data_IF_747046386862
#
_entry.id   IF_747046386862
#
_cell.length_a   1.000
_cell.length_b   1.000
_cell.length_c   1.000
_cell.angle_alpha   90.00
_cell.angle_beta   90.00
_cell.angle_gamma   90.00
#
_symmetry.space_group_name_H-M   'P 1'
#
loop_
_entity.id
_entity.type
_entity.pdbx_description
1 polymer ?
#
# COMPACT_ATOMS: atom_id res chain seq x y z
N UNK A 1 9.45 25.95 4.76
CA UNK A 1 9.96 25.42 3.67
C UNK A 1 10.86 24.19 3.85
N UNK A 2 12.10 24.57 4.05
CA UNK A 2 12.60 22.64 4.51
C UNK A 2 11.95 21.71 5.75
N UNK A 3 11.37 21.97 6.49
CA UNK A 3 10.87 21.60 7.80
C UNK A 3 9.41 21.13 7.19
N UNK A 4 8.56 21.48 6.43
CA UNK A 4 7.21 21.70 5.69
C UNK A 4 7.50 20.71 4.57
N UNK A 5 8.50 20.39 3.82
CA UNK A 5 8.69 19.40 3.15
C UNK A 5 9.05 18.08 3.74
N UNK A 6 9.37 17.85 4.62
CA UNK A 6 10.16 16.87 5.87
C UNK A 6 8.17 16.01 6.07
N UNK A 7 7.62 17.16 6.59
CA UNK A 7 6.73 16.54 7.32
C UNK A 7 5.37 15.96 6.07
N UNK A 8 5.40 16.36 4.75
CA UNK A 8 4.67 15.81 3.79
C UNK A 8 5.20 14.72 3.17
N UNK A 9 6.59 14.53 2.89
CA UNK A 9 7.50 13.00 2.89
C UNK A 9 7.08 12.23 3.86
N UNK A 10 7.03 12.36 4.92
CA UNK A 10 6.42 11.24 5.97
C UNK A 10 5.06 10.91 6.23
N UNK A 11 3.89 11.79 5.57
CA UNK A 11 2.51 11.38 5.15
C UNK A 11 2.74 10.90 4.30
N UNK A 12 3.05 10.91 3.28
CA UNK A 12 3.12 10.32 2.05
C UNK A 12 3.92 8.85 1.81
N UNK A 13 4.77 8.14 2.83
CA UNK A 13 5.09 7.15 3.15
C UNK A 13 4.28 6.78 4.22
N UNK A 14 3.15 7.17 5.49
CA UNK A 14 2.15 6.58 6.10
C UNK A 14 1.18 6.31 5.39
N UNK A 15 0.58 7.15 4.44
CA UNK A 15 -0.55 6.76 3.30
C UNK A 15 -0.10 5.65 2.60
N UNK A 16 1.19 5.76 2.33
CA UNK A 16 1.78 4.01 1.67
C UNK A 16 1.69 2.86 2.37
N UNK A 17 1.64 2.89 3.63
CA UNK A 17 1.92 2.15 4.55
C UNK A 17 0.69 1.53 4.95
N UNK A 18 -0.49 2.68 5.24
CA UNK A 18 -1.65 2.29 5.62
C UNK A 18 -2.53 1.56 3.94
N UNK A 19 -2.21 1.95 2.97
CA UNK A 19 -2.56 1.08 2.04
C UNK A 19 -1.98 -0.58 1.61
N UNK A 20 -0.66 -0.42 2.14
CA UNK A 20 -0.04 -1.71 2.05
C UNK A 20 -1.00 -1.92 2.69
N UNK A 21 -0.97 -2.36 4.06
CA UNK A 21 -1.44 -3.17 5.10
C UNK A 21 -2.97 -2.99 4.75
N UNK A 22 -3.48 -2.52 4.53
CA UNK A 22 -5.20 -2.65 3.79
C UNK A 22 -5.22 -3.57 2.83
N UNK A 23 -4.41 -3.71 2.35
CA UNK A 23 -4.51 -4.94 1.32
C UNK A 23 -4.13 -6.17 1.64
N UNK A 24 -3.05 -6.49 3.02
CA UNK A 24 -2.92 -7.64 3.04
C UNK A 24 -3.96 -8.70 3.30
N UNK A 25 -4.84 -8.58 4.38
CA UNK A 25 -6.03 -9.90 4.38
C UNK A 25 -7.22 -9.95 3.22
N UNK A 26 -7.18 -8.73 2.17
CA UNK A 26 -8.00 -9.08 1.12
C UNK A 26 -7.08 -9.71 -0.04
N UNK A 27 -5.95 -9.40 -0.15
CA UNK A 27 -5.19 -10.28 -1.07
C UNK A 27 -4.96 -11.65 -0.73
N UNK A 28 -4.81 -12.24 0.65
CA UNK A 28 -5.13 -14.06 1.13
C UNK A 28 -6.45 -14.56 0.77
N UNK A 29 -7.13 -13.64 0.99
CA UNK A 29 -8.52 -13.97 0.77
C UNK A 29 -9.16 -13.77 -0.83
N UNK A 30 -8.36 -13.05 -1.76
CA UNK A 30 -7.99 -13.49 -3.40
C UNK A 30 -8.15 -15.62 -3.82
N UNK A 31 -6.92 -15.54 -3.50
CA UNK A 31 -6.81 -17.00 -3.43
C UNK A 31 -7.70 -17.75 -2.92
N UNK A 32 -8.40 -17.75 -2.23
CA UNK A 32 -9.62 -18.31 -1.76
C UNK A 32 -11.06 -18.78 -2.95
N UNK A 33 -11.19 -17.32 -2.92
CA UNK A 33 -12.15 -17.38 -3.60
C UNK A 33 -11.94 -17.20 -5.06
N UNK A 34 -10.83 -17.10 -5.57
CA UNK A 34 -10.74 -17.79 -7.40
C UNK A 34 -9.93 -18.74 -7.59
N UNK A 35 -10.89 -20.07 -7.24
CA UNK A 35 -10.26 -21.27 -7.46
C UNK A 35 -9.76 -21.79 -8.73
N UNK A 36 -9.28 -21.08 -9.95
CA UNK A 36 -8.32 -21.20 -10.30
C UNK A 36 -6.91 -21.17 -10.32
N UNK A 37 -6.07 -22.05 -10.66
CA UNK A 37 -4.68 -22.32 -9.78
C UNK A 37 -3.90 -21.33 -10.59
N UNK A 38 -3.75 -20.67 -11.24
CA UNK A 38 -3.39 -19.46 -11.66
C UNK A 38 -3.47 -18.14 -10.39
N UNK A 39 -4.60 -18.65 -10.18
CA UNK A 39 -5.19 -17.11 -8.90
C UNK A 39 -4.37 -17.34 -7.97
N UNK A 40 -4.24 -18.21 -7.41
CA UNK A 40 -4.27 -19.32 -6.31
C UNK A 40 -2.00 -18.46 -5.44
N UNK A 41 -1.31 -19.51 -6.47
CA UNK A 41 0.35 -18.85 -6.85
C UNK A 41 0.15 -17.39 -7.15
N UNK A 42 -0.56 -16.64 -7.79
CA UNK A 42 -0.28 -15.44 -7.89
C UNK A 42 -0.52 -14.74 -6.35
N UNK A 43 -1.60 -15.07 -5.84
CA UNK A 43 -1.95 -14.15 -4.33
C UNK A 43 -0.95 -14.29 -3.86
N UNK A 44 -0.39 -15.65 -3.10
CA UNK A 44 0.33 -15.59 -2.28
C UNK A 44 1.73 -14.89 -3.07
N UNK A 45 2.84 -14.72 -3.73
CA UNK A 45 3.54 -13.83 -4.61
C UNK A 45 3.44 -12.64 -4.74
N UNK A 46 2.30 -11.87 -4.56
CA UNK A 46 1.67 -10.71 -4.29
C UNK A 46 1.62 -10.14 -2.76
N UNK A 47 0.95 -11.06 -1.89
CA UNK A 47 1.03 -10.47 -0.55
C UNK A 47 2.62 -10.61 0.04
N UNK A 48 3.69 -11.56 -0.25
CA UNK A 48 4.81 -11.54 0.44
C UNK A 48 5.36 -10.29 -0.31
N UNK A 49 5.00 -9.72 -1.52
CA UNK A 49 5.42 -8.77 -2.21
C UNK A 49 4.67 -7.26 -1.16
N UNK A 50 3.96 -7.51 -1.14
CA UNK A 50 3.17 -6.67 -0.15
C UNK A 50 3.95 -6.44 0.79
N UNK A 51 4.60 -7.63 1.87
CA UNK A 51 5.01 -7.40 3.14
C UNK A 51 6.47 -6.88 2.84
N UNK A 52 7.15 -7.35 2.02
CA UNK A 52 8.76 -7.01 1.53
C UNK A 52 8.35 -5.08 1.76
N UNK A 53 7.35 -4.82 0.70
CA UNK A 53 6.85 -3.51 0.72
C UNK A 53 6.49 -2.55 1.92
N UNK A 54 5.82 -3.19 2.63
CA UNK A 54 5.47 -2.41 3.95
C UNK A 54 6.69 -2.65 4.95
N UNK A 55 7.91 -3.57 4.86
CA UNK A 55 8.91 -3.27 5.74
C UNK A 55 9.96 -2.26 4.85
N UNK A 56 10.31 -1.79 4.06
CA UNK A 56 10.87 -0.67 2.92
C UNK A 56 10.42 0.14 3.42
N UNK A 57 9.25 0.54 3.41
CA UNK A 57 8.50 1.74 3.79
C UNK A 57 8.70 2.25 5.46
N UNK A 58 8.18 0.72 6.45
CA UNK A 58 8.87 1.34 7.64
C UNK A 58 10.40 1.21 8.01
N UNK A 59 11.06 0.79 7.26
CA UNK A 59 12.82 1.07 6.84
C UNK A 59 13.06 2.70 7.09
N UNK A 60 12.21 3.14 5.87
CA UNK A 60 12.68 4.53 4.92
C UNK A 60 12.19 5.43 6.19
N UNK A 61 10.77 5.43 7.02
CA UNK A 61 10.42 6.09 8.09
C UNK A 61 11.42 6.01 8.94
N UNK A 62 11.37 5.10 8.98
CA UNK A 62 12.63 5.37 11.06
C UNK A 62 13.68 5.82 10.32
N UNK A 63 14.43 5.98 9.09
CA UNK A 63 15.53 6.48 8.62
C UNK A 63 15.38 8.06 8.89
N UNK A 64 13.71 8.83 8.49
CA UNK A 64 13.50 9.55 8.08
C UNK A 64 13.18 10.48 9.41
N UNK A 65 12.68 9.71 10.51
CA UNK A 65 12.80 10.26 11.67
C UNK A 65 13.90 10.37 12.78
N UNK A 66 14.54 9.88 12.83
CA UNK A 66 16.09 10.12 12.98
C UNK A 66 16.48 11.45 12.44
N UNK A 67 15.86 12.01 11.74
CA UNK A 67 16.67 13.52 10.87
C UNK A 67 15.17 14.42 11.54
N UNK A 68 14.15 14.39 11.98
CA UNK A 68 12.74 15.15 12.46
C UNK A 68 12.73 15.48 13.49
N UNK A 69 11.97 16.46 14.09
CA UNK A 69 11.22 16.39 15.65
C UNK A 69 9.84 15.79 15.35
N UNK A 70 9.43 14.50 16.61
CA UNK A 70 8.07 14.22 16.63
C UNK A 70 7.10 14.94 16.17
N UNK A 71 5.97 13.93 15.36
CA UNK A 71 4.74 14.86 15.25
C UNK A 71 3.92 13.77 15.06
N UNK A 72 3.08 13.48 15.81
CA UNK A 72 2.03 12.88 15.99
C UNK A 72 0.84 12.72 14.60
N UNK A 73 0.71 11.80 14.19
CA UNK A 73 -0.72 11.19 13.64
C UNK A 73 -0.87 9.71 13.32
N UNK A 74 -1.84 8.79 14.05
CA UNK A 74 -2.07 7.57 13.28
C UNK A 74 -3.30 7.87 12.79
N UNK A 75 -2.92 7.05 11.14
CA UNK A 75 -3.81 6.98 10.33
C UNK A 75 -4.08 5.26 10.09
N UNK A 76 -5.16 4.99 10.87
CA UNK A 76 -6.40 3.81 10.62
C UNK A 76 -5.90 3.19 9.42
N UNK A 77 -5.53 1.71 9.05
CA UNK A 77 -5.81 1.01 7.49
C UNK A 77 -7.74 1.24 7.43
N UNK A 78 -7.80 1.26 6.09
CA UNK A 78 -9.46 2.04 5.96
C UNK A 78 -10.44 0.47 5.40
N UNK A 79 -9.45 -0.40 5.12
CA UNK A 79 -9.74 -2.08 5.07
C UNK A 79 -9.86 -2.90 6.16
N UNK A 80 -9.75 -2.60 7.36
CA UNK A 80 -9.66 -3.71 8.48
C UNK A 80 -11.07 -4.28 8.63
N UNK A 81 -12.27 -3.81 8.18
CA UNK A 81 -13.22 -4.40 8.39
C UNK A 81 -13.98 -5.14 7.08
N UNK A 82 -13.28 -5.34 6.07
CA UNK A 82 -13.74 -6.29 4.56
C UNK A 82 -14.26 -7.25 5.18
N UNK A 83 -15.80 -7.51 5.29
CA UNK A 83 -16.44 -8.46 5.64
C UNK A 83 -16.40 -9.77 4.63
N UNK A 84 -15.74 -10.83 4.94
CA UNK A 84 -15.50 -12.05 3.92
C UNK A 84 -16.91 -13.02 3.21
N UNK A 85 -17.71 -13.21 4.18
CA UNK A 85 -18.71 -14.06 4.22
C UNK A 85 -19.76 -13.75 3.07
N UNK A 86 -19.62 -13.11 2.19
CA UNK A 86 -20.59 -13.44 0.45
C UNK A 86 -20.07 -14.16 -0.37
N UNK A 87 -20.45 -15.93 -0.37
CA UNK A 87 -20.80 -16.86 -1.65
C UNK A 87 -21.98 -16.78 -2.18
N UNK A 88 -22.13 -15.84 -3.22
CA UNK A 88 -23.41 -15.83 -3.84
C UNK A 88 -22.74 -14.90 -5.09
N UNK A 89 -23.37 -14.95 -6.11
CA UNK A 89 -23.23 -14.37 -7.87
C UNK A 89 -22.81 -12.98 -7.58
N UNK A 90 -23.45 -12.06 -6.75
CA UNK A 90 -23.18 -10.64 -6.52
C UNK A 90 -21.39 -10.57 -5.91
N UNK A 91 -20.91 -11.88 -5.31
CA UNK A 91 -19.47 -11.95 -4.90
C UNK A 91 -18.69 -11.45 -6.34
N UNK A 92 -18.72 -12.47 -7.54
CA UNK A 92 -18.05 -11.94 -8.65
C UNK A 92 -17.71 -10.30 -8.86
N UNK A 93 -18.92 -9.80 -8.96
CA UNK A 93 -19.23 -8.33 -9.51
C UNK A 93 -17.78 -7.63 -8.20
N UNK A 94 -18.31 -7.88 -6.96
CA UNK A 94 -17.73 -7.27 -5.64
C UNK A 94 -15.88 -7.61 -5.14
N UNK A 95 -15.98 -8.93 -6.11
CA UNK A 95 -14.09 -9.48 -6.32
C UNK A 95 -13.56 -8.59 -7.14
N UNK A 96 -14.15 -8.03 -8.52
CA UNK A 96 -13.77 -7.72 -9.26
C UNK A 96 -14.03 -6.23 -8.90
N UNK A 97 -14.48 -5.41 -8.24
CA UNK A 97 -14.70 -4.38 -7.53
C UNK A 97 -13.26 -4.40 -6.69
N UNK A 98 -12.72 -5.14 -5.96
CA UNK A 98 -11.95 -5.24 -5.10
C UNK A 98 -10.51 -5.39 -5.83
N UNK A 99 -10.20 -5.75 -6.80
CA UNK A 99 -9.30 -5.88 -7.91
C UNK A 99 -9.11 -4.76 -8.36
N UNK A 100 -9.79 -3.99 -8.88
CA UNK A 100 -10.09 -2.22 -9.15
C UNK A 100 -9.64 -1.21 -7.78
N UNK A 101 -9.98 -1.40 -7.26
CA UNK A 101 -9.57 -0.83 -6.36
C UNK A 101 -8.16 -1.04 -5.27
N UNK A 102 -7.41 -2.76 -5.50
CA UNK A 102 -6.42 -2.78 -5.10
C UNK A 102 -5.31 -2.23 -6.34
N UNK A 103 -6.09 -1.99 -7.53
CA UNK A 103 -4.96 -1.63 -9.01
C UNK A 103 -4.41 -0.05 -8.56
N UNK A 104 -6.06 0.29 -7.81
CA UNK A 104 -6.15 2.13 -7.89
C UNK A 104 -4.99 2.57 -6.60
N UNK A 105 -5.03 1.65 -5.39
CA UNK A 105 -4.39 1.86 -4.61
C UNK A 105 -2.66 1.97 -4.54
N UNK A 106 -2.76 0.72 -5.26
CA UNK A 106 -1.03 0.29 -5.23
C UNK A 106 -0.32 0.93 -6.59
N UNK A 107 -1.39 1.72 -7.47
CA UNK A 107 -1.21 2.91 -8.41
C UNK A 107 -0.36 3.93 -7.27
N UNK A 108 -1.11 4.60 -6.23
CA UNK A 108 -1.01 5.36 -5.34
C UNK A 108 0.45 4.89 -5.03
N UNK A 109 0.31 4.13 -4.05
CA UNK A 109 1.44 4.16 -3.60
C UNK A 109 2.66 4.20 -4.35
N UNK A 110 2.91 3.76 -5.71
CA UNK A 110 3.95 3.62 -6.73
C UNK A 110 3.92 5.14 -7.37
N UNK A 111 2.66 6.06 -7.26
CA UNK A 111 3.52 7.34 -7.12
C UNK A 111 3.49 8.29 -5.72
N UNK A 112 3.14 7.88 -4.70
CA UNK A 112 3.65 8.76 -3.69
C UNK A 112 5.53 8.01 -3.57
N UNK A 113 5.73 7.12 -3.60
CA UNK A 113 6.79 6.44 -3.60
C UNK A 113 8.05 6.96 -4.36
N UNK A 114 7.81 6.89 -6.07
CA UNK A 114 7.81 8.14 -7.29
C UNK A 114 8.44 9.49 -6.44
N UNK A 115 7.65 10.12 -6.15
CA UNK A 115 7.45 11.42 -5.71
C UNK A 115 8.59 11.72 -4.55
N UNK A 116 8.35 10.59 -3.49
CA UNK A 116 9.51 10.70 -2.41
C UNK A 116 10.81 9.94 -3.15
N UNK A 117 11.13 9.31 -3.99
CA UNK A 117 12.64 8.97 -4.31
C UNK A 117 13.01 10.24 -5.22
N UNK A 118 12.39 11.22 -6.18
CA UNK A 118 12.35 12.44 -6.82
C UNK A 118 12.94 13.11 -6.01
N UNK A 119 12.06 13.55 -4.98
CA UNK A 119 12.13 14.68 -4.09
C UNK A 119 13.91 14.63 -3.20
N UNK A 120 13.63 13.37 -2.89
CA UNK A 120 15.13 12.78 -1.62
C UNK A 120 16.32 12.63 -2.14
N UNK A 121 16.04 11.60 -3.64
CA UNK A 121 17.21 10.90 -4.56
C UNK A 121 17.83 11.31 -5.07
N UNK A 122 17.36 12.74 -5.63
CA UNK A 122 17.32 13.31 -6.83
C UNK A 122 18.03 12.74 -8.28
N UNK A 123 17.36 11.45 -8.59
CA UNK A 123 17.16 11.03 -10.05
C UNK A 123 16.83 11.85 -10.75
N UNK A 124 17.35 12.30 -11.93
CA UNK A 124 17.31 13.18 -13.09
C UNK A 124 16.30 12.87 -13.87
N UNK A 125 15.73 11.78 -13.68
CA UNK A 125 14.68 11.20 -15.17
C UNK A 125 13.01 11.43 -14.39
N UNK A 126 12.65 12.14 -13.26
CA UNK A 126 11.81 12.64 -12.72
C UNK A 126 10.67 12.82 -13.65
N UNK A 127 10.09 12.16 -14.86
CA UNK A 127 8.62 12.54 -15.34
C UNK A 127 7.53 12.60 -14.36
N UNK A 128 7.13 13.71 -13.66
CA UNK A 128 6.08 13.47 -12.86
C UNK A 128 4.87 13.81 -13.90
#
# INVERSE_FOLDING_TARGET
>A
MQKERHLWDMELLRFSLVLIQSWLTPVQYLSKVFTNNLVFGTSDRVFEKLKDLEEGIQALMRELEDRSPRGPQILKPTYDKFDIHLRNEDALLKNYGLLSCFKKDLHKVETYLKVMKCRRFGESNCTI
#
